data_IF_893351804184
#
_entry.id   IF_893351804184
#
_cell.length_a   1.000
_cell.length_b   1.000
_cell.length_c   1.000
_cell.angle_alpha   90.00
_cell.angle_beta   90.00
_cell.angle_gamma   90.00
#
_symmetry.space_group_name_H-M   'P 1'
#
loop_
_entity.id
_entity.type
_entity.pdbx_description
1 polymer ?
#
# COMPACT_ATOMS: atom_id res chain seq x y z
N UNK A 1 -7.37 -19.77 -8.31
CA UNK A 1 -7.65 -18.04 -8.52
C UNK A 1 -8.02 -17.26 -7.70
N UNK A 2 -6.66 -16.45 -7.11
CA UNK A 2 -6.62 -15.48 -6.53
C UNK A 2 -7.57 -14.45 -7.47
N UNK A 3 -8.62 -13.94 -6.87
CA UNK A 3 -9.44 -12.71 -7.70
C UNK A 3 -8.88 -11.85 -7.23
N UNK A 4 -8.45 -10.67 -7.39
CA UNK A 4 -7.67 -9.35 -7.26
C UNK A 4 -9.29 -8.40 -7.13
N UNK A 5 -9.19 -7.67 -6.52
CA UNK A 5 -10.41 -7.07 -6.08
C UNK A 5 -10.33 -5.53 -6.88
N UNK A 6 -9.19 -4.96 -6.94
CA UNK A 6 -8.52 -4.01 -7.87
C UNK A 6 -6.88 -4.01 -7.63
N UNK A 7 -6.79 -3.03 -8.78
CA UNK A 7 -4.83 -2.77 -8.81
C UNK A 7 -4.86 -1.38 -8.30
N UNK A 8 -4.09 -0.78 -7.40
CA UNK A 8 -3.94 0.48 -7.05
C UNK A 8 -2.46 0.68 -6.49
N UNK A 9 -2.04 2.27 -7.02
CA UNK A 9 -1.01 2.68 -7.06
C UNK A 9 -0.74 2.97 -5.58
N UNK A 10 0.17 2.73 -5.69
CA UNK A 10 1.29 2.51 -4.17
C UNK A 10 1.60 4.46 -3.16
N UNK A 11 0.79 5.04 -4.10
CA UNK A 11 1.38 7.07 -4.19
C UNK A 11 -0.46 7.03 -3.86
N UNK A 12 -1.50 5.74 -3.50
CA UNK A 12 -3.31 6.01 -3.01
C UNK A 12 -2.77 5.86 -1.75
N UNK A 13 -1.83 4.92 -1.52
CA UNK A 13 -1.60 4.33 -0.08
C UNK A 13 -1.57 5.46 1.13
N UNK A 14 -2.32 5.08 2.19
CA UNK A 14 -1.44 6.10 3.61
C UNK A 14 -0.33 5.25 3.85
N UNK A 15 1.37 6.06 4.00
CA UNK A 15 2.27 5.08 4.63
C UNK A 15 2.10 5.81 6.26
N UNK A 16 2.15 4.58 7.18
CA UNK A 16 2.67 4.70 8.39
C UNK A 16 4.03 4.56 8.60
N UNK A 17 4.84 6.19 9.35
CA UNK A 17 6.23 5.53 9.46
C UNK A 17 6.43 5.02 10.90
N UNK A 18 5.29 4.74 11.34
CA UNK A 18 5.86 4.03 13.39
C UNK A 18 5.55 2.13 12.95
N UNK A 19 4.92 1.90 11.96
CA UNK A 19 4.41 0.55 11.99
C UNK A 19 5.51 0.00 10.52
N UNK A 20 5.49 1.08 9.42
CA UNK A 20 6.21 0.98 8.38
C UNK A 20 5.13 0.17 7.27
N UNK A 21 3.85 0.37 7.22
CA UNK A 21 2.87 -0.26 7.01
C UNK A 21 2.23 0.95 6.04
N UNK A 22 1.78 0.36 4.71
CA UNK A 22 0.60 1.22 3.85
C UNK A 22 -0.27 0.79 4.06
N UNK A 23 -1.50 1.63 4.33
CA UNK A 23 -2.89 1.31 4.09
C UNK A 23 -3.45 1.99 3.18
N UNK A 24 -4.75 1.47 3.13
CA UNK A 24 -5.92 1.71 1.63
C UNK A 24 -7.09 1.71 2.36
N UNK A 25 -8.51 2.30 1.61
CA UNK A 25 -9.42 2.01 2.33
C UNK A 25 -10.42 0.63 1.78
N UNK A 26 -10.75 -0.38 2.30
CA UNK A 26 -11.34 -1.38 2.06
C UNK A 26 -12.90 -0.58 1.53
N UNK A 27 -13.87 -1.52 0.87
CA UNK A 27 -15.58 -1.15 0.79
C UNK A 27 -15.72 -1.97 2.04
N UNK A 28 -15.35 -2.98 2.79
CA UNK A 28 -15.74 -3.57 4.16
C UNK A 28 -15.95 -2.51 5.02
N UNK A 29 -15.11 -1.39 5.10
CA UNK A 29 -15.26 -0.38 6.18
C UNK A 29 -13.66 -0.53 7.08
N UNK A 30 -12.94 -1.50 6.78
CA UNK A 30 -11.83 -1.49 7.20
C UNK A 30 -10.90 -1.17 6.19
N UNK A 31 -9.33 -1.23 6.18
CA UNK A 31 -8.11 -0.86 5.65
C UNK A 31 -7.46 -2.58 4.99
N UNK A 32 -7.25 -2.17 3.61
CA UNK A 32 -6.13 -3.11 3.35
C UNK A 32 -4.74 -2.90 3.85
N UNK A 33 -4.08 -3.66 4.02
CA UNK A 33 -2.36 -3.60 4.67
C UNK A 33 -1.26 -4.21 4.18
N UNK A 34 -0.29 -3.49 3.53
CA UNK A 34 0.96 -4.01 3.15
C UNK A 34 2.20 -3.43 3.88
N UNK A 35 2.96 -4.37 4.46
CA UNK A 35 4.24 -3.91 5.02
C UNK A 35 5.49 -3.24 4.15
N UNK A 36 6.17 -2.21 4.24
CA UNK A 36 7.42 -1.98 3.44
C UNK A 36 8.00 -3.22 3.10
N UNK A 37 8.24 -4.21 4.22
CA UNK A 37 8.88 -5.42 4.27
C UNK A 37 8.79 -6.09 3.26
N UNK A 38 7.02 -6.18 2.83
CA UNK A 38 6.77 -6.80 2.24
C UNK A 38 6.96 -6.75 0.68
N UNK A 39 6.78 -5.32 0.38
CA UNK A 39 7.22 -4.28 -1.02
C UNK A 39 8.55 -4.80 -1.44
N UNK A 40 9.30 -4.50 -0.66
CA UNK A 40 11.07 -4.95 -0.88
C UNK A 40 11.16 -5.75 -0.82
N UNK A 41 10.77 -7.03 -0.21
CA UNK A 41 10.51 -8.69 -0.55
C UNK A 41 9.82 -8.90 -2.66
N UNK A 42 9.01 -7.61 -2.77
CA UNK A 42 8.74 -8.21 -3.84
C UNK A 42 7.20 -8.57 -3.94
N UNK A 43 6.55 -8.43 -2.80
CA UNK A 43 4.90 -9.08 -2.65
C UNK A 43 4.09 -7.53 -2.76
N UNK A 44 3.49 -7.97 -4.06
CA UNK A 44 2.52 -6.84 -4.69
C UNK A 44 0.71 -6.72 -4.22
N UNK A 45 0.81 -7.32 -2.20
CA UNK A 45 -0.56 -8.07 -2.44
C UNK A 45 -0.84 -7.60 -1.00
N UNK A 46 -2.05 -6.81 -1.17
CA UNK A 46 -2.41 -5.62 -0.09
C UNK A 46 -3.55 -6.33 0.91
N UNK A 47 -3.53 -7.16 1.69
CA UNK A 47 -4.59 -8.31 1.93
C UNK A 47 -5.60 -7.13 3.32
N UNK A 48 -6.93 -7.32 3.09
CA UNK A 48 -7.61 -6.73 4.56
C UNK A 48 -8.09 -7.99 5.69
N UNK A 49 -8.10 -6.84 6.51
CA UNK A 49 -7.89 -8.82 7.82
C UNK A 49 -9.41 -8.95 8.00
N UNK A 50 -10.42 -7.80 7.40
CA UNK A 50 -11.85 -8.11 8.02
C UNK A 50 -12.53 -8.73 6.64
N UNK A 51 -12.53 -8.74 5.60
CA UNK A 51 -13.19 -9.45 4.55
C UNK A 51 -12.60 -10.05 3.43
N UNK A 52 -11.10 -10.56 3.64
CA UNK A 52 -9.95 -11.27 3.75
C UNK A 52 -9.90 -11.07 1.82
N UNK A 53 -10.12 -9.60 1.41
CA UNK A 53 -10.29 -9.01 0.31
C UNK A 53 -8.61 -8.71 0.16
N UNK A 54 -8.27 -8.70 -1.34
CA UNK A 54 -6.48 -8.62 -1.88
C UNK A 54 -6.70 -7.64 -2.81
N UNK A 55 -5.97 -6.44 -2.90
CA UNK A 55 -5.96 -5.68 -3.95
C UNK A 55 -4.50 -5.78 -4.84
N UNK A 56 -4.08 -5.46 -5.68
CA UNK A 56 -2.94 -5.49 -6.52
C UNK A 56 -2.08 -4.05 -6.02
N UNK A 57 -1.02 -3.94 -5.57
CA UNK A 57 -0.44 -2.68 -5.23
C UNK A 57 0.63 -2.71 -6.78
N UNK A 58 0.24 -1.35 -7.09
CA UNK A 58 1.21 -1.38 -8.20
C UNK A 58 2.45 0.06 -7.80
N UNK A 59 3.87 -0.84 -7.82
CA UNK A 59 4.44 -0.01 -7.10
C UNK A 59 5.90 -0.21 -7.96
N UNK A 60 6.94 0.97 -7.95
CA UNK A 60 8.19 0.63 -8.64
C UNK A 60 8.91 -0.04 -7.71
N UNK A 61 9.69 -1.35 -8.12
CA UNK A 61 10.92 -2.06 -7.47
C UNK A 61 11.99 -1.70 -7.03
N UNK A 62 12.22 -0.54 -8.12
CA UNK A 62 13.64 0.51 -8.17
C UNK A 62 13.37 1.68 -7.09
N UNK A 63 12.29 1.42 -6.27
CA UNK A 63 12.06 2.56 -5.16
C UNK A 63 12.26 2.33 -3.75
N UNK A 64 12.14 1.02 -3.99
CA UNK A 64 12.25 -0.01 -2.87
C UNK A 64 13.25 -1.36 -2.53
N UNK A 65 13.96 -1.14 -3.76
CA UNK A 65 15.08 -2.28 -3.38
C UNK A 65 16.27 -0.91 -3.15
N UNK A 66 17.05 -1.47 -1.97
CA UNK A 66 17.94 -0.74 -1.41
C UNK A 66 19.37 -0.10 -2.59
N UNK A 67 19.25 0.68 -3.12
CA UNK A 67 20.09 0.48 -4.58
C UNK A 67 20.44 1.51 -5.37
N UNK A 68 20.08 3.04 -4.56
CA UNK A 68 19.99 4.16 -5.08
C UNK A 68 19.28 5.18 -5.30
N UNK A 69 18.45 5.84 -4.55
CA UNK A 69 17.87 6.77 -4.86
C UNK A 69 16.70 7.33 -3.82
N UNK A 70 16.56 8.35 -2.68
CA UNK A 70 15.25 8.21 -2.05
C UNK A 70 14.30 9.43 -3.41
N UNK A 71 12.76 8.96 -2.98
CA UNK A 71 11.93 10.24 -3.02
C UNK A 71 10.46 9.72 -2.00
N UNK A 72 10.79 10.46 -0.96
CA UNK A 72 9.13 10.52 -0.25
C UNK A 72 8.58 11.84 -0.90
N UNK A 73 7.60 11.87 -1.42
CA UNK A 73 6.29 12.35 -1.21
C UNK A 73 4.86 11.37 -1.27
N UNK A 74 3.81 12.45 -0.45
CA UNK A 74 3.19 13.42 -0.76
C UNK A 74 2.15 13.22 0.60
N UNK A 75 2.16 14.49 1.19
CA UNK A 75 0.98 15.27 2.26
C UNK A 75 0.26 15.09 1.33
N UNK A 76 -1.42 14.38 1.56
CA UNK A 76 -2.50 14.76 1.17
C UNK A 76 -3.48 15.40 2.11
N UNK A 77 -2.79 16.67 2.75
CA UNK A 77 -3.98 16.96 3.53
C UNK A 77 -5.12 17.21 3.19
N UNK A 78 -6.12 16.79 3.44
CA UNK A 78 -7.85 17.11 2.50
C UNK A 78 -8.45 17.80 3.68
N UNK A 79 -8.06 19.03 4.22
CA UNK A 79 -9.28 19.47 4.90
C UNK A 79 -10.30 19.41 4.35
N UNK A 80 -11.45 18.91 4.81
CA UNK A 80 -13.08 19.30 4.34
C UNK A 80 -13.81 19.99 5.69
N UNK A 81 -14.00 21.12 5.43
CA UNK A 81 -14.75 21.97 5.96
C UNK A 81 -16.10 21.67 7.03
#
# INVERSE_FOLDING_TARGET
MSVFHDEVEIEDFEYDEETETYSYPCPCGDRFLITREDLENGEDVATCPSCSLIVRVIYDQEQFVCGEVVSAPASKELVKC
#
